data_IF_078862936973
#
_entry.id   IF_078862936973
#
_cell.length_a   1.000
_cell.length_b   1.000
_cell.length_c   1.000
_cell.angle_alpha   90.00
_cell.angle_beta   90.00
_cell.angle_gamma   90.00
#
_symmetry.space_group_name_H-M   'P 1'
#
loop_
_entity.id
_entity.type
_entity.pdbx_description
1 polymer ?
#
# COMPACT_ATOMS: atom_id res chain seq x y z
N UNK A 1 6.89 -13.94 -9.19
CA UNK A 1 7.85 -12.93 -8.89
C UNK A 1 9.32 -13.28 -9.86
N UNK A 2 9.88 -12.86 -10.71
CA UNK A 2 10.97 -13.41 -10.99
C UNK A 2 12.31 -13.21 -9.93
N UNK A 3 12.93 -14.34 -9.39
CA UNK A 3 14.31 -14.34 -8.42
C UNK A 3 15.33 -13.37 -8.86
N UNK A 4 15.40 -13.00 -9.81
CA UNK A 4 16.25 -12.11 -10.58
C UNK A 4 16.08 -10.59 -10.15
N UNK A 5 14.73 -10.40 -10.49
CA UNK A 5 13.64 -9.19 -9.95
C UNK A 5 14.27 -8.95 -8.38
N UNK A 6 13.74 -9.36 -7.78
CA UNK A 6 14.20 -9.67 -6.65
C UNK A 6 15.20 -8.91 -6.09
N UNK A 7 16.60 -9.83 -6.70
CA UNK A 7 17.94 -9.84 -6.23
C UNK A 7 18.25 -8.68 -6.26
N UNK A 8 17.88 -7.90 -7.22
CA UNK A 8 18.54 -6.43 -8.44
C UNK A 8 18.73 -5.38 -7.35
N UNK A 9 19.75 -4.97 -7.30
CA UNK A 9 19.81 -3.63 -5.97
C UNK A 9 19.44 -2.45 -6.92
N UNK A 10 18.68 -1.73 -5.73
CA UNK A 10 18.34 -0.09 -5.68
C UNK A 10 18.63 0.35 -4.15
N UNK A 11 19.57 1.26 -4.76
CA UNK A 11 19.97 2.19 -3.88
C UNK A 11 21.10 1.57 -3.02
N UNK A 12 21.55 0.15 -3.25
CA UNK A 12 22.56 -0.38 -2.59
C UNK A 12 21.85 -1.57 -1.75
N UNK A 13 20.73 -1.76 -1.98
CA UNK A 13 20.21 -2.88 -1.11
C UNK A 13 19.25 -3.86 -2.28
N UNK A 14 18.70 -4.72 -1.90
CA UNK A 14 18.41 -5.77 -2.61
C UNK A 14 16.22 -4.90 -3.06
N UNK A 15 15.89 -5.59 -3.99
CA UNK A 15 14.80 -4.96 -4.27
C UNK A 15 13.58 -6.20 -3.15
N UNK A 16 13.98 -6.87 -3.08
CA UNK A 16 13.09 -8.06 -1.83
C UNK A 16 13.51 -7.00 -0.39
N UNK A 17 14.55 -6.83 0.04
CA UNK A 17 14.84 -6.20 1.42
C UNK A 17 13.83 -4.68 1.82
N UNK A 18 14.10 -4.25 0.34
CA UNK A 18 13.10 -2.73 0.25
C UNK A 18 11.54 -3.23 0.59
N UNK A 19 11.45 -4.30 0.00
CA UNK A 19 9.53 -4.45 0.03
C UNK A 19 9.35 -4.93 1.41
N UNK A 20 10.35 -5.90 2.28
CA UNK A 20 10.28 -6.13 3.41
C UNK A 20 10.28 -4.96 4.32
N UNK A 21 10.75 -3.62 4.00
CA UNK A 21 11.23 -2.97 5.18
C UNK A 21 9.69 -1.86 4.75
N UNK A 22 9.22 -1.83 3.42
CA UNK A 22 7.90 -0.75 3.74
C UNK A 22 6.83 -1.90 3.95
N UNK A 23 7.07 -2.93 4.19
CA UNK A 23 5.91 -4.21 4.96
C UNK A 23 5.48 -4.03 6.27
N UNK A 24 7.21 -4.30 6.71
CA UNK A 24 6.55 -4.07 8.20
C UNK A 24 6.61 -2.73 8.74
N UNK A 25 7.24 -1.67 8.18
CA UNK A 25 6.50 -0.25 8.38
C UNK A 25 4.94 -0.13 8.54
N UNK A 26 4.53 -0.46 6.99
CA UNK A 26 3.41 -0.38 7.07
C UNK A 26 2.20 -1.31 7.88
N UNK A 27 3.12 -2.00 8.62
CA UNK A 27 2.48 -3.35 9.25
C UNK A 27 2.35 -2.37 11.04
N UNK A 28 3.94 -1.48 11.28
CA UNK A 28 3.74 -1.12 12.90
C UNK A 28 3.27 -0.08 12.71
N UNK A 29 2.59 0.86 11.36
CA UNK A 29 1.35 2.06 11.48
C UNK A 29 0.19 1.42 11.76
N UNK A 30 -0.35 0.57 10.80
CA UNK A 30 -1.70 -0.38 11.68
C UNK A 30 -1.92 -0.71 12.37
N UNK A 31 -0.54 -1.30 13.32
CA UNK A 31 -0.72 -1.86 15.23
C UNK A 31 -1.00 -0.71 15.47
N UNK A 32 0.08 0.69 15.47
CA UNK A 32 -0.40 1.72 15.85
C UNK A 32 -1.18 2.54 15.91
N UNK A 33 -2.19 2.55 14.73
CA UNK A 33 -3.12 3.09 14.31
C UNK A 33 -4.52 2.20 15.64
N UNK A 34 -4.71 1.06 15.20
CA UNK A 34 -5.00 -0.11 16.01
C UNK A 34 -5.36 0.32 17.66
N UNK A 35 -3.99 0.18 18.25
CA UNK A 35 -3.92 0.47 19.19
C UNK A 35 -4.29 1.81 19.83
N UNK A 36 -4.17 2.91 19.02
CA UNK A 36 -4.38 4.25 19.28
C UNK A 36 -6.08 4.24 19.44
N UNK A 37 -6.94 3.69 18.20
CA UNK A 37 -8.17 3.65 18.60
C UNK A 37 -8.74 2.87 19.57
N UNK A 38 -8.05 1.68 20.11
CA UNK A 38 -8.72 0.48 20.76
C UNK A 38 -8.18 1.06 22.32
N UNK A 39 -7.41 2.04 22.64
CA UNK A 39 -7.10 2.61 23.88
C UNK A 39 -8.16 3.30 24.19
N UNK A 40 -8.72 4.45 22.97
CA UNK A 40 -9.22 5.81 23.67
C UNK A 40 -10.41 5.25 23.63
N UNK A 41 -10.76 4.37 22.80
CA UNK A 41 -12.43 3.67 22.78
C UNK A 41 -12.64 2.98 24.47
N UNK A 42 -11.78 1.92 24.70
CA UNK A 42 -11.75 1.87 26.30
C UNK A 42 -11.61 2.79 27.02
N UNK A 43 -10.97 3.59 27.15
CA UNK A 43 -11.30 5.20 28.12
C UNK A 43 -12.44 5.70 28.47
N UNK A 44 -13.47 5.89 27.07
CA UNK A 44 -14.08 6.52 27.02
C UNK A 44 -15.29 5.35 27.35
N UNK A 45 -15.35 4.13 27.07
CA UNK A 45 -16.28 3.16 27.81
C UNK A 45 -15.47 2.83 29.48
N UNK A 46 -15.11 3.21 30.19
CA UNK A 46 -14.83 3.21 31.50
C UNK A 46 -14.86 4.46 31.89
N UNK A 47 -15.44 5.79 30.75
CA UNK A 47 -15.66 7.49 31.49
C UNK A 47 -14.22 7.63 32.27
N UNK A 48 -13.15 7.10 31.43
CA UNK A 48 -12.06 7.70 32.32
C UNK A 48 -11.42 9.15 31.61
N UNK A 49 -12.34 9.30 29.99
CA UNK A 49 -12.66 10.49 29.30
C UNK A 49 -13.67 11.15 29.05
N UNK A 50 -13.84 12.41 28.98
CA UNK A 50 -15.44 12.76 28.05
C UNK A 50 -16.07 11.83 27.30
N UNK A 51 -17.16 11.33 27.36
CA UNK A 51 -18.26 10.85 26.47
C UNK A 51 -18.40 11.90 25.31
N UNK A 52 -18.59 11.44 24.31
CA UNK A 52 -19.03 12.31 22.77
C UNK A 52 -19.72 13.70 23.07
N UNK A 53 -19.28 14.92 23.36
CA UNK A 53 -20.02 15.51 23.54
C UNK A 53 -20.02 16.61 22.24
N UNK A 54 -20.34 16.40 20.88
CA UNK A 54 -19.96 16.80 19.70
C UNK A 54 -21.77 17.14 19.83
N UNK A 55 -21.79 18.91 19.67
CA UNK A 55 -22.70 19.43 19.16
C UNK A 55 -23.60 19.33 17.49
N UNK A 56 -22.64 18.63 16.73
CA UNK A 56 -22.33 18.14 15.36
C UNK A 56 -22.04 16.57 15.07
N UNK A 57 -22.67 15.64 15.89
CA UNK A 57 -22.81 14.51 15.31
C UNK A 57 -22.60 13.82 13.99
N UNK A 58 -23.47 14.14 13.12
CA UNK A 58 -23.03 13.90 11.33
C UNK A 58 -21.15 13.99 11.52
N UNK A 59 -20.88 15.53 11.51
CA UNK A 59 -19.13 16.02 11.15
C UNK A 59 -18.47 14.96 11.78
N UNK A 60 -18.53 14.94 13.05
CA UNK A 60 -18.01 13.88 13.93
C UNK A 60 -18.12 12.31 13.36
N UNK A 61 -19.07 11.74 12.96
CA UNK A 61 -19.32 10.28 12.52
C UNK A 61 -19.06 10.08 10.93
N UNK A 62 -18.93 11.18 10.04
CA UNK A 62 -17.96 11.35 9.00
C UNK A 62 -16.49 11.20 9.03
N UNK A 63 -15.89 12.05 10.09
CA UNK A 63 -14.46 12.01 10.42
C UNK A 63 -13.77 10.27 10.75
N UNK A 64 -14.85 9.72 11.69
CA UNK A 64 -14.58 8.50 12.53
C UNK A 64 -14.60 7.50 11.44
N UNK A 65 -15.70 7.79 10.51
CA UNK A 65 -15.87 6.81 9.43
C UNK A 65 -15.13 6.91 8.25
N UNK A 66 -14.55 7.97 8.23
CA UNK A 66 -13.19 8.37 7.41
C UNK A 66 -11.59 7.60 7.75
N UNK A 67 -11.78 8.43 8.62
CA UNK A 67 -10.52 7.57 9.62
C UNK A 67 -10.30 5.73 9.23
N UNK A 68 -11.57 5.11 10.16
CA UNK A 68 -12.11 3.98 10.09
C UNK A 68 -11.94 3.05 8.92
N UNK A 69 -12.37 3.86 7.67
CA UNK A 69 -12.51 3.36 6.16
C UNK A 69 -10.60 3.52 5.87
N UNK A 70 -9.89 4.48 6.31
CA UNK A 70 -8.71 4.39 5.83
C UNK A 70 -8.14 3.03 6.68
N UNK A 71 -7.97 3.10 7.49
CA UNK A 71 -7.54 2.00 8.47
C UNK A 71 -8.04 0.36 8.03
N UNK A 72 -9.39 -0.03 7.52
CA UNK A 72 -9.79 -1.13 6.97
C UNK A 72 -9.24 -1.23 5.60
N UNK A 73 -9.10 -0.05 4.85
CA UNK A 73 -8.16 0.22 3.50
C UNK A 73 -6.50 -0.99 3.48
N UNK A 74 -5.91 -0.02 4.46
CA UNK A 74 -4.83 -0.93 4.59
C UNK A 74 -4.79 -2.07 5.41
N UNK A 75 -5.78 -2.27 6.39
CA UNK A 75 -5.62 -3.55 6.41
C UNK A 75 -5.92 -4.70 5.27
N UNK A 76 -7.07 -4.38 4.55
CA UNK A 76 -7.39 -5.26 3.65
C UNK A 76 -5.99 -5.24 2.34
N UNK A 77 -5.10 -4.52 2.49
CA UNK A 77 -4.41 -4.47 1.47
C UNK A 77 -3.39 -5.16 1.88
N UNK A 78 -2.80 -5.01 2.92
CA UNK A 78 -1.91 -5.82 4.08
C UNK A 78 -2.15 -7.33 3.98
N UNK A 79 -3.53 -7.57 3.87
CA UNK A 79 -3.83 -9.10 3.77
C UNK A 79 -3.74 -9.69 2.33
N UNK A 80 -3.84 -8.86 1.91
CA UNK A 80 -3.31 -9.11 0.10
C UNK A 80 -2.51 -9.30 -0.20
N UNK A 81 -0.87 -8.04 0.30
CA UNK A 81 -0.11 -8.14 0.18
C UNK A 81 0.51 -9.98 1.04
N UNK A 82 0.29 -10.31 1.99
CA UNK A 82 0.74 -10.90 2.78
C UNK A 82 0.40 -12.37 1.39
N UNK A 83 -1.10 -12.73 1.80
CA UNK A 83 -1.72 -14.12 0.80
C UNK A 83 -0.79 -14.09 -0.47
N UNK A 84 -0.59 -12.85 -1.36
CA UNK A 84 -0.11 -13.12 -2.52
C UNK A 84 1.51 -12.75 -2.53
N UNK A 85 1.97 -13.34 -1.45
CA UNK A 85 3.56 -12.59 -1.11
C UNK A 85 4.29 -13.84 -2.14
N UNK A 86 4.14 -15.18 -2.33
CA UNK A 86 4.59 -16.29 -3.26
C UNK A 86 3.94 -15.93 -4.46
N UNK A 87 2.62 -15.40 -5.03
CA UNK A 87 2.14 -15.45 -6.15
C UNK A 87 1.85 -14.43 -6.86
N UNK A 88 2.25 -13.71 -7.40
CA UNK A 88 2.62 -12.72 -8.16
C UNK A 88 2.54 -13.33 -9.80
N UNK A 89 2.02 -13.71 -9.78
CA UNK A 89 2.29 -14.46 -11.46
C UNK A 89 1.81 -13.50 -12.70
N UNK A 90 2.06 -12.12 -12.52
CA UNK A 90 2.48 -11.30 -13.67
C UNK A 90 2.52 -9.91 -12.37
N UNK A 91 3.91 -9.39 -13.02
CA UNK A 91 4.38 -8.25 -12.14
C UNK A 91 3.82 -7.15 -12.40
N UNK A 92 3.48 -6.75 -14.22
CA UNK A 92 2.32 -6.13 -14.37
C UNK A 92 0.94 -5.80 -13.81
N UNK A 93 0.64 -7.30 -13.50
CA UNK A 93 -0.82 -7.21 -12.93
C UNK A 93 -0.28 -6.51 -11.44
N UNK A 94 0.63 -7.19 -10.36
CA UNK A 94 0.35 -6.55 -9.29
C UNK A 94 1.04 -5.12 -9.31
N UNK A 95 1.96 -4.73 -9.93
CA UNK A 95 2.17 -3.05 -10.09
C UNK A 95 1.00 -2.41 -10.33
N UNK A 96 -0.15 -2.55 -11.26
CA UNK A 96 -1.75 -1.96 -11.71
C UNK A 96 -2.32 -2.27 -10.41
N UNK A 97 -2.63 -2.92 -9.87
CA UNK A 97 -3.27 -3.07 -8.26
C UNK A 97 -2.78 -2.34 -7.25
N UNK A 98 -1.15 -1.93 -7.23
CA UNK A 98 -0.45 -1.45 -6.41
C UNK A 98 -1.12 0.42 -6.53
N UNK A 99 -0.36 0.68 -7.78
CA UNK A 99 -0.97 1.48 -8.36
C UNK A 99 -2.37 2.58 -8.01
N UNK A 100 -3.10 1.12 -8.40
CA UNK A 100 -4.53 1.63 -8.53
C UNK A 100 -5.29 1.88 -7.01
N UNK A 101 -4.32 1.25 -6.03
CA UNK A 101 -5.06 1.36 -4.29
C UNK A 101 -4.18 2.61 -4.11
N UNK A 102 -3.20 2.95 -4.59
CA UNK A 102 -2.41 4.17 -4.00
C UNK A 102 -3.07 5.13 -4.36
N UNK A 103 -3.22 5.23 -5.59
CA UNK A 103 -4.15 6.48 -6.35
C UNK A 103 -5.20 6.36 -5.46
N UNK A 104 -5.89 5.57 -4.97
CA UNK A 104 -7.01 5.35 -4.30
C UNK A 104 -7.27 6.18 -2.83
N UNK A 105 -6.42 5.58 -2.25
CA UNK A 105 -5.91 6.28 -1.27
C UNK A 105 -5.80 7.42 -0.80
N UNK A 106 -5.14 8.32 -1.96
CA UNK A 106 -4.58 9.72 -2.16
C UNK A 106 -6.21 10.35 -2.63
N UNK A 107 -7.18 9.83 -3.12
CA UNK A 107 -8.45 10.08 -3.57
C UNK A 107 -9.13 10.13 -2.16
N UNK A 108 -9.05 8.95 -1.43
CA UNK A 108 -9.79 8.82 -0.52
C UNK A 108 -9.50 9.80 0.85
N UNK A 109 -8.05 9.66 1.00
CA UNK A 109 -7.20 10.54 2.46
C UNK A 109 -7.67 12.32 2.16
N UNK A 110 -7.46 12.11 0.15
CA UNK A 110 -7.24 13.76 0.25
C UNK A 110 -8.83 14.61 -0.30
N UNK A 111 -9.82 13.29 -0.27
CA UNK A 111 -11.39 14.04 -0.68
C UNK A 111 -11.87 15.23 -0.13
N UNK A 112 -11.66 16.20 -1.35
CA UNK A 112 -12.22 18.18 -0.23
C UNK A 112 -13.21 17.83 0.69
N UNK A 113 -14.48 17.44 0.22
CA UNK A 113 -15.67 17.07 0.78
C UNK A 113 -15.36 16.80 2.32
N UNK A 114 -14.39 15.75 2.62
CA UNK A 114 -14.40 15.11 4.20
C UNK A 114 -13.32 16.06 4.57
N UNK A 115 -12.13 16.39 3.96
CA UNK A 115 -10.87 17.51 4.48
C UNK A 115 -11.64 18.78 5.29
N UNK A 116 -13.25 19.44 4.54
CA UNK A 116 -14.00 20.01 4.97
C UNK A 116 -14.94 19.71 6.40
N UNK A 117 -15.21 18.67 6.13
CA UNK A 117 -15.98 18.40 7.32
C UNK A 117 -14.87 17.63 8.61
N UNK A 118 -13.81 17.85 8.74
CA UNK A 118 -12.67 17.46 9.36
C UNK A 118 -12.23 18.38 9.95
N UNK A 119 -11.95 19.76 9.36
CA UNK A 119 -12.18 21.26 9.89
C UNK A 119 -13.02 21.61 10.72
N UNK A 120 -14.11 21.02 10.78
CA UNK A 120 -15.24 21.15 11.72
C UNK A 120 -15.67 20.49 12.57
N UNK A 121 -14.78 19.00 12.74
CA UNK A 121 -14.59 18.14 13.24
C UNK A 121 -14.41 18.41 14.42
N UNK A 122 -14.42 19.40 15.52
CA UNK A 122 -13.66 20.26 16.41
C UNK A 122 -13.94 19.12 17.66
N UNK A 123 -15.32 18.87 17.63
CA UNK A 123 -15.38 17.64 19.42
C UNK A 123 -14.32 16.18 19.14
N UNK A 124 -14.77 15.70 17.65
CA UNK A 124 -14.06 14.63 17.80
C UNK A 124 -12.13 14.93 17.88
N UNK A 125 -11.85 15.28 17.68
CA UNK A 125 -10.13 16.11 17.46
C UNK A 125 -10.18 16.27 19.13
N UNK A 126 -10.74 16.69 20.08
CA UNK A 126 -11.10 16.94 21.29
C UNK A 126 -11.30 15.66 22.32
N UNK A 127 -11.68 14.63 21.68
CA UNK A 127 -12.21 13.46 22.48
C UNK A 127 -11.25 12.39 21.88
N UNK A 128 -10.89 12.56 20.89
CA UNK A 128 -9.93 11.35 20.15
C UNK A 128 -8.39 11.81 19.84
N UNK A 129 -7.92 12.80 20.50
CA UNK A 129 -6.70 13.32 20.47
C UNK A 129 -5.45 12.59 19.68
N UNK A 130 -5.31 11.13 20.63
CA UNK A 130 -3.80 10.66 20.30
C UNK A 130 -4.45 9.49 18.79
N UNK A 131 -5.80 9.15 18.75
CA UNK A 131 -5.93 8.59 17.50
C UNK A 131 -6.07 9.61 16.52
N UNK A 132 -6.43 10.92 16.76
CA UNK A 132 -6.46 11.68 15.40
C UNK A 132 -4.73 12.08 15.18
N UNK A 133 -3.97 12.42 15.93
CA UNK A 133 -2.68 12.21 15.97
C UNK A 133 -1.99 11.33 15.14
N UNK A 134 -2.02 10.12 15.52
CA UNK A 134 -1.28 8.80 14.97
C UNK A 134 -1.68 8.48 13.75
N UNK A 135 -3.65 8.95 13.12
CA UNK A 135 -3.70 8.80 11.92
C UNK A 135 -3.43 10.25 10.64
N UNK A 136 -3.13 11.00 11.57
CA UNK A 136 -2.66 12.92 10.40
C UNK A 136 -1.01 12.30 10.81
N UNK A 137 -0.48 11.60 11.56
CA UNK A 137 1.35 11.43 11.42
C UNK A 137 1.46 9.96 10.20
N UNK A 138 0.27 9.44 10.31
CA UNK A 138 0.56 8.12 9.48
C UNK A 138 -0.07 7.88 8.16
N UNK A 139 -0.91 8.89 7.92
CA UNK A 139 -1.77 9.07 6.61
C UNK A 139 -0.26 9.26 5.59
N UNK A 140 0.93 10.31 5.47
CA UNK A 140 1.94 10.70 5.03
C UNK A 140 2.87 9.58 5.17
N UNK A 141 3.11 9.03 6.09
CA UNK A 141 3.93 7.79 5.99
C UNK A 141 4.01 6.22 5.26
N UNK A 142 2.50 6.30 5.40
CA UNK A 142 1.46 5.27 4.69
C UNK A 142 1.77 5.56 3.16
N UNK A 143 1.60 7.01 2.74
CA UNK A 143 1.59 7.30 1.42
C UNK A 143 2.68 6.76 0.64
N UNK A 144 4.35 7.30 1.23
CA UNK A 144 5.44 7.20 1.04
C UNK A 144 5.83 5.73 0.68
N UNK A 145 5.86 5.16 1.96
CA UNK A 145 5.62 4.06 2.23
C UNK A 145 5.11 3.14 0.10
N UNK A 146 4.15 3.27 0.20
CA UNK A 146 3.34 2.75 -1.00
C UNK A 146 3.61 3.06 -2.24
N UNK A 147 4.00 4.82 -2.37
CA UNK A 147 4.59 5.12 -3.52
C UNK A 147 5.60 4.32 -3.63
N UNK A 148 7.19 4.75 -2.68
CA UNK A 148 7.85 3.48 -2.88
C UNK A 148 7.77 2.18 -3.78
N UNK A 149 6.84 0.94 -2.66
CA UNK A 149 6.20 -0.22 -2.97
C UNK A 149 5.81 -0.10 -4.49
N UNK A 150 4.81 0.97 -4.85
CA UNK A 150 4.40 1.08 -5.96
C UNK A 150 5.65 1.77 -7.59
N UNK A 151 7.03 1.93 -6.88
CA UNK A 151 7.93 2.07 -7.54
C UNK A 151 9.23 1.02 -7.67
N UNK A 152 9.08 0.50 -6.48
CA UNK A 152 9.89 -0.88 -6.41
C UNK A 152 8.87 -1.78 -7.72
N UNK A 153 8.09 -2.02 -7.50
CA UNK A 153 6.96 -3.16 -8.43
C UNK A 153 6.69 -2.44 -9.86
N UNK A 154 6.74 -1.15 -9.53
CA UNK A 154 6.81 -1.04 -11.73
C UNK A 154 8.50 -1.13 -12.40
N UNK A 155 9.30 -0.69 -11.05
CA UNK A 155 10.99 -1.43 -11.94
C UNK A 155 10.78 -2.46 -12.03
N UNK A 156 10.51 -3.53 -11.31
CA UNK A 156 10.69 -4.92 -11.75
C UNK A 156 9.91 -5.56 -12.86
N UNK A 157 8.66 -4.90 -13.09
CA UNK A 157 7.91 -4.96 -14.20
C UNK A 157 8.32 -4.60 -15.34
N UNK A 158 9.62 -4.14 -15.53
CA UNK A 158 10.29 -3.62 -16.46
C UNK A 158 11.49 -4.71 -16.64
N UNK A 159 12.31 -5.09 -15.44
CA UNK A 159 13.48 -5.68 -15.73
C UNK A 159 12.63 -7.20 -16.12
N UNK A 160 11.67 -7.52 -15.77
CA UNK A 160 11.05 -9.03 -16.08
C UNK A 160 10.67 -8.87 -18.02
N UNK A 161 10.55 -7.61 -18.08
CA UNK A 161 10.55 -7.47 -19.68
C UNK A 161 11.89 -8.00 -20.33
N UNK A 162 12.61 -7.42 -19.89
CA UNK A 162 14.09 -7.11 -20.73
C UNK A 162 14.23 -8.97 -20.66
N UNK A 163 13.72 -9.80 -19.57
CA UNK A 163 14.11 -10.85 -19.51
C UNK A 163 13.28 -12.34 -19.76
N UNK A 164 12.28 -11.76 -20.31
CA UNK A 164 11.64 -12.03 -21.24
C UNK A 164 12.17 -13.04 -22.41
N UNK A 165 12.84 -13.95 -22.76
CA UNK A 165 13.54 -14.25 -23.80
C UNK A 165 13.15 -13.91 -24.85
N UNK A 166 13.29 -12.49 -25.95
CA UNK A 166 13.04 -12.73 -27.05
C UNK A 166 13.49 -13.68 -27.88
N UNK A 167 12.51 -15.01 -28.39
CA UNK A 167 12.69 -16.25 -28.32
C UNK A 167 12.86 -16.52 -29.80
N UNK A 168 13.73 -14.70 -30.44
CA UNK A 168 13.39 -14.41 -32.09
C UNK A 168 14.49 -13.69 -32.22
N UNK A 169 15.99 -14.06 -31.86
CA UNK A 169 17.04 -13.81 -32.21
C UNK A 169 18.01 -14.81 -32.71
N UNK A 170 18.23 -15.93 -31.96
CA UNK A 170 19.53 -16.78 -31.74
C UNK A 170 18.51 -18.41 -30.95
N UNK A 171 18.23 -19.10 -32.00
CA UNK A 171 17.97 -20.66 -32.09
C UNK A 171 17.22 -21.32 -31.22
N UNK A 172 15.79 -21.19 -31.33
CA UNK A 172 14.80 -21.95 -30.65
C UNK A 172 15.26 -23.25 -31.90
N UNK A 173 14.91 -24.10 -30.89
CA UNK A 173 15.84 -25.47 -31.78
C UNK A 173 14.48 -25.61 -33.35
N UNK A 174 13.46 -24.82 -33.37
CA UNK A 174 12.49 -25.21 -34.82
C UNK A 174 12.31 -23.90 -35.50
N UNK A 175 13.47 -22.95 -35.35
CA UNK A 175 13.44 -21.76 -35.54
C UNK A 175 13.84 -21.59 -37.73
N UNK A 176 13.08 -21.62 -38.10
CA UNK A 176 13.16 -21.53 -39.50
C UNK A 176 14.57 -21.20 -39.98
N UNK A 177 15.17 -19.75 -39.15
CA UNK A 177 16.78 -19.78 -39.19
C UNK A 177 17.75 -20.95 -39.24
N UNK A 178 17.28 -21.91 -38.10
CA UNK A 178 18.31 -22.98 -38.38
C UNK A 178 18.08 -24.03 -39.39
N UNK A 179 16.49 -24.29 -39.57
CA UNK A 179 16.11 -25.28 -40.79
C UNK A 179 16.65 -24.79 -42.11
N UNK A 180 16.88 -23.33 -42.27
CA UNK A 180 17.29 -22.99 -43.26
C UNK A 180 19.27 -23.12 -43.51
N UNK A 181 19.56 -23.12 -42.57
CA UNK A 181 21.00 -23.52 -42.11
C UNK A 181 21.44 -24.80 -42.51
N UNK A 182 20.87 -25.58 -41.60
CA UNK A 182 20.26 -27.09 -41.96
C UNK A 182 20.21 -27.44 -43.57
N UNK A 183 19.61 -26.95 -44.28
CA UNK A 183 19.72 -26.77 -45.92
C UNK A 183 20.61 -26.59 -46.62
N UNK A 184 21.75 -26.10 -46.14
CA UNK A 184 22.95 -25.80 -46.79
C UNK A 184 24.33 -26.52 -46.33
N UNK A 185 24.03 -27.02 -45.69
CA UNK A 185 25.34 -27.93 -45.05
C UNK A 185 25.24 -29.14 -45.79
#
# INVERSE_FOLDING_TARGET
MSYQALQKRTFGFENEEWLEYFIVLSFIVLVGQGLSFLIEWFLVFLKLIPYFTSKNAFVTYVTFGHFLGFFLSQFVMGIFLIVNHAEWKSHKSAFRKMVSFTVFTVIYLYNPWIVAYQVEAVGFYNDFKCTALVFTLSAPIILVAWSFYTFFMWRMSRIEADYEPCEVIYGAEDSETKKLMEYYE
#
